data_IF_510442679653
#
_entry.id   IF_510442679653
#
_cell.length_a   1.000
_cell.length_b   1.000
_cell.length_c   1.000
_cell.angle_alpha   90.00
_cell.angle_beta   90.00
_cell.angle_gamma   90.00
#
_symmetry.space_group_name_H-M   'P 1'
#
loop_
_entity.id
_entity.type
_entity.pdbx_description
1 polymer ?
#
# COMPACT_ATOMS: atom_id res chain seq x y z
N UNK A 1 7.39 -17.51 14.09
CA UNK A 1 6.93 -15.46 14.64
C UNK A 1 5.32 -15.21 13.86
N UNK A 2 5.30 -15.80 12.79
CA UNK A 2 4.13 -15.16 12.27
C UNK A 2 2.24 -15.76 12.71
N UNK A 3 2.39 -16.48 13.84
CA UNK A 3 0.80 -16.67 14.23
C UNK A 3 0.47 -16.37 15.14
N UNK A 4 1.02 -15.13 15.99
CA UNK A 4 0.69 -14.78 16.85
C UNK A 4 0.12 -13.42 16.17
N UNK A 5 0.60 -12.95 14.59
CA UNK A 5 -0.09 -11.28 14.46
C UNK A 5 -1.79 -11.39 13.51
N UNK A 6 -1.92 -12.93 13.58
CA UNK A 6 -3.19 -13.52 13.19
C UNK A 6 -4.43 -13.74 13.85
N UNK A 7 -3.96 -13.30 14.99
CA UNK A 7 -5.28 -13.98 15.84
C UNK A 7 -5.66 -13.00 16.40
N UNK A 8 -5.20 -11.25 16.22
CA UNK A 8 -5.87 -10.05 16.41
C UNK A 8 -5.96 -9.40 15.80
N UNK A 9 -5.82 -9.50 14.12
CA UNK A 9 -6.20 -9.27 12.78
C UNK A 9 -7.93 -9.76 12.00
N UNK A 10 -7.83 -11.04 12.69
CA UNK A 10 -9.25 -11.52 11.93
C UNK A 10 -10.74 -11.24 12.20
N UNK A 11 -10.24 -10.64 13.96
CA UNK A 11 -11.94 -9.85 14.27
C UNK A 11 -11.75 -8.50 13.72
N UNK A 12 -10.89 -7.38 13.02
CA UNK A 12 -10.92 -6.35 12.66
C UNK A 12 -11.27 -6.14 11.11
N UNK A 13 -10.77 -7.91 10.17
CA UNK A 13 -11.21 -8.21 8.90
C UNK A 13 -12.45 -8.13 8.76
N UNK A 14 -13.19 -9.59 9.93
CA UNK A 14 -14.50 -9.34 9.82
C UNK A 14 -15.38 -8.06 10.42
N UNK A 15 -15.12 -7.18 11.10
CA UNK A 15 -15.75 -6.18 11.12
C UNK A 15 -15.40 -5.48 10.17
N UNK A 16 -14.35 -5.03 9.34
CA UNK A 16 -14.06 -4.44 7.98
C UNK A 16 -15.03 -5.12 6.78
N UNK A 17 -15.27 -6.26 6.69
CA UNK A 17 -16.10 -6.66 6.00
C UNK A 17 -17.91 -6.83 5.96
N UNK A 18 -17.77 -6.83 7.47
CA UNK A 18 -19.41 -6.32 7.72
C UNK A 18 -19.54 -5.15 7.40
N UNK A 19 -18.45 -4.10 7.63
CA UNK A 19 -19.10 -2.63 7.56
C UNK A 19 -19.35 -2.36 6.25
N UNK A 20 -18.39 -2.93 5.39
CA UNK A 20 -18.79 -2.89 3.68
C UNK A 20 -19.83 -3.51 3.40
N UNK A 21 -20.25 -3.84 3.25
CA UNK A 21 -21.57 -4.91 3.74
C UNK A 21 -22.44 -3.76 3.85
N UNK A 22 -22.70 -3.28 4.91
CA UNK A 22 -23.45 -2.79 5.60
C UNK A 22 -23.45 -1.46 4.92
N UNK A 23 -22.38 -0.68 4.26
CA UNK A 23 -22.29 0.53 3.26
C UNK A 23 -23.06 0.15 2.02
N UNK A 24 -22.95 -0.52 1.58
CA UNK A 24 -23.50 -1.50 0.47
C UNK A 24 -25.16 -1.41 0.49
N UNK A 25 -25.49 -1.62 1.39
CA UNK A 25 -26.91 -1.89 1.57
C UNK A 25 -27.27 -0.63 2.49
N UNK A 26 -26.62 0.14 3.12
CA UNK A 26 -27.49 1.58 3.66
C UNK A 26 -28.01 2.88 2.26
N UNK A 27 -29.11 2.93 2.99
CA UNK A 27 -30.50 3.91 2.18
C UNK A 27 -30.19 5.11 2.71
N UNK A 28 -29.65 5.77 3.61
CA UNK A 28 -29.46 6.96 3.41
C UNK A 28 -28.09 7.97 3.57
N UNK A 29 -27.84 8.77 2.94
CA UNK A 29 -26.27 9.82 3.27
C UNK A 29 -25.83 9.73 4.67
N UNK A 30 -26.95 9.27 5.84
CA UNK A 30 -26.38 10.23 6.92
C UNK A 30 -25.47 8.71 7.55
N UNK A 31 -26.76 7.96 7.36
CA UNK A 31 -26.13 6.18 7.52
C UNK A 31 -24.75 5.94 6.78
N UNK A 32 -24.41 6.41 5.45
CA UNK A 32 -23.73 6.04 4.66
C UNK A 32 -22.28 6.64 5.05
N UNK A 33 -22.62 8.02 5.68
CA UNK A 33 -21.40 8.95 6.89
C UNK A 33 -20.93 8.41 7.85
N UNK A 34 -21.54 7.58 8.80
CA UNK A 34 -21.10 6.63 9.54
C UNK A 34 -20.25 5.36 9.73
N UNK A 35 -21.16 4.94 8.45
CA UNK A 35 -20.55 3.44 8.28
C UNK A 35 -19.06 3.91 7.72
N UNK A 36 -18.77 5.36 6.95
CA UNK A 36 -17.62 5.28 6.03
C UNK A 36 -16.27 5.65 7.42
N UNK A 37 -17.04 6.38 8.57
CA UNK A 37 -16.22 6.64 9.85
C UNK A 37 -15.61 5.04 10.17
N UNK A 38 -16.68 4.72 10.35
CA UNK A 38 -16.04 2.91 10.73
C UNK A 38 -15.26 2.37 10.26
N UNK A 39 -15.39 2.61 8.67
CA UNK A 39 -14.69 2.04 8.06
C UNK A 39 -13.20 2.24 7.58
N UNK A 40 -13.15 3.92 7.62
CA UNK A 40 -12.15 4.44 7.98
C UNK A 40 -10.99 4.16 9.20
N UNK A 41 -11.88 4.32 10.30
CA UNK A 41 -11.10 3.56 11.86
C UNK A 41 -10.65 2.22 11.58
N UNK A 42 -11.51 1.36 10.99
CA UNK A 42 -10.86 -0.26 10.67
C UNK A 42 -9.38 -0.02 9.64
N UNK A 43 -9.43 0.70 8.50
CA UNK A 43 -8.47 0.88 7.85
C UNK A 43 -7.38 1.25 8.14
N UNK A 44 -7.69 2.44 9.50
CA UNK A 44 -6.36 2.70 10.10
C UNK A 44 -5.80 1.55 10.83
N UNK A 45 -6.50 0.66 11.81
CA UNK A 45 -6.04 -0.40 12.45
C UNK A 45 -5.65 -1.30 11.69
N UNK A 46 -6.09 -1.93 10.31
CA UNK A 46 -5.50 -2.92 9.58
C UNK A 46 -3.98 -2.50 9.26
N UNK A 47 -4.27 -1.16 8.54
CA UNK A 47 -2.84 -0.95 8.50
C UNK A 47 -1.79 -0.61 9.11
N UNK A 48 -1.83 -0.03 10.66
CA UNK A 48 -0.91 -0.39 11.86
C UNK A 48 -0.26 -1.91 12.18
N UNK A 49 -1.68 -2.91 12.19
CA UNK A 49 -1.48 -4.42 11.95
C UNK A 49 -0.46 -4.70 10.92
N UNK A 50 -0.70 -4.18 9.86
CA UNK A 50 0.13 -4.94 8.38
C UNK A 50 1.95 -3.92 8.49
N UNK A 51 1.80 -2.88 9.87
CA UNK A 51 3.10 -2.36 9.94
C UNK A 51 3.03 -1.01 8.57
N UNK A 52 2.10 -0.82 7.83
CA UNK A 52 2.34 -0.19 6.58
C UNK A 52 2.12 1.61 7.13
N UNK A 53 1.89 1.42 8.55
CA UNK A 53 2.03 3.30 9.35
C UNK A 53 3.59 2.66 9.98
N UNK A 54 4.02 3.95 9.94
CA UNK A 54 5.93 4.38 10.70
C UNK A 54 5.10 3.72 12.18
N UNK A 55 6.26 3.02 12.41
CA UNK A 55 6.54 2.48 13.99
C UNK A 55 6.10 3.85 14.82
N UNK A 56 4.52 3.47 16.04
CA UNK A 56 4.26 4.31 16.41
C UNK A 56 5.28 4.51 18.07
N UNK A 57 5.44 5.17 18.61
CA UNK A 57 6.16 5.71 19.98
C UNK A 57 4.91 5.31 20.70
N UNK A 58 5.46 4.40 21.66
CA UNK A 58 4.85 3.37 22.85
C UNK A 58 4.13 4.37 23.48
N UNK A 59 2.77 4.07 24.25
CA UNK A 59 2.11 5.42 25.05
C UNK A 59 2.97 5.27 26.19
N UNK A 60 3.62 5.12 26.77
CA UNK A 60 4.64 4.88 27.80
C UNK A 60 5.34 5.76 28.10
N UNK A 61 5.93 5.99 26.20
CA UNK A 61 7.36 6.97 25.84
C UNK A 61 7.28 7.98 25.84
N UNK A 62 5.55 8.32 25.41
CA UNK A 62 5.12 10.23 25.41
C UNK A 62 4.53 10.33 27.02
N UNK A 63 3.76 9.44 27.42
CA UNK A 63 3.95 9.58 29.18
C UNK A 63 5.02 10.10 29.95
N UNK A 64 6.11 9.31 29.40
CA UNK A 64 7.84 9.46 30.55
C UNK A 64 7.64 10.79 29.47
N UNK A 65 8.09 11.24 28.57
CA UNK A 65 8.28 12.89 28.20
C UNK A 65 7.42 13.89 28.40
N UNK A 66 6.18 13.55 28.51
CA UNK A 66 5.43 14.77 28.87
C UNK A 66 5.62 15.20 30.30
N UNK A 67 6.10 14.05 30.78
CA UNK A 67 6.10 14.05 32.40
C UNK A 67 7.96 15.01 32.49
N UNK A 68 8.63 14.58 31.31
CA UNK A 68 9.96 16.11 31.85
C UNK A 68 9.44 17.43 31.30
N UNK A 69 8.74 17.41 30.52
CA UNK A 69 8.03 18.58 30.20
C UNK A 69 8.25 19.66 31.27
N UNK A 70 7.20 19.71 32.18
CA UNK A 70 7.62 20.33 33.78
C UNK A 70 9.05 20.54 34.31
N UNK A 71 10.00 19.41 34.88
CA UNK A 71 10.79 19.94 35.18
C UNK A 71 11.83 20.95 34.34
N UNK A 72 11.86 20.43 32.77
CA UNK A 72 12.49 21.43 32.34
C UNK A 72 11.71 22.90 32.25
N UNK A 73 10.84 22.65 31.72
CA UNK A 73 10.10 24.11 32.29
C UNK A 73 11.20 24.85 33.60
N UNK A 74 10.73 24.19 34.58
CA UNK A 74 11.28 25.13 35.97
C UNK A 74 12.60 25.33 35.83
N UNK A 75 13.37 24.17 35.00
CA UNK A 75 14.80 24.52 34.71
C UNK A 75 15.17 25.77 34.24
N UNK A 76 14.37 25.84 33.44
CA UNK A 76 14.94 26.94 32.07
C UNK A 76 14.52 28.12 33.32
N UNK A 77 13.51 28.65 33.64
CA UNK A 77 13.17 29.52 34.55
C UNK A 77 13.75 29.82 35.32
N UNK A 78 14.31 28.85 36.24
CA UNK A 78 15.32 28.90 37.22
C UNK A 78 16.65 29.86 36.01
N UNK A 79 17.11 28.97 35.23
CA UNK A 79 17.99 29.39 34.76
C UNK A 79 18.45 31.45 34.19
N UNK A 80 17.04 31.30 33.55
CA UNK A 80 16.94 32.94 33.46
C UNK A 80 16.39 33.54 34.59
N UNK A 81 16.08 32.94 35.88
CA UNK A 81 16.30 34.17 37.24
C UNK A 81 17.92 34.37 37.16
N UNK A 82 18.43 33.05 37.34
CA UNK A 82 19.73 33.67 37.66
C UNK A 82 20.77 33.95 36.63
N UNK A 83 20.09 34.54 35.86
CA UNK A 83 21.07 35.27 34.90
C UNK A 83 22.07 34.27 33.80
N UNK A 84 22.09 32.83 33.99
CA UNK A 84 23.10 32.34 32.74
C UNK A 84 22.24 31.81 32.11
N UNK A 85 22.89 33.20 31.00
CA UNK A 85 21.79 33.24 29.59
C UNK A 85 22.44 32.11 28.52
N UNK A 86 23.39 31.53 28.52
CA UNK A 86 24.55 30.51 27.84
C UNK A 86 23.13 29.04 28.20
N UNK A 87 23.85 28.77 29.23
CA UNK A 87 22.79 27.41 29.86
C UNK A 87 21.00 27.45 29.68
N UNK A 88 20.90 28.35 29.84
CA UNK A 88 19.32 28.92 30.08
C UNK A 88 18.87 28.43 28.02
N UNK A 89 19.10 29.47 27.79
CA UNK A 89 19.50 28.59 25.56
C UNK A 89 19.31 27.11 25.43
N UNK A 90 20.79 26.74 25.76
CA UNK A 90 20.68 25.63 25.73
C UNK A 90 19.80 24.39 26.27
N UNK A 91 19.31 24.98 27.71
CA UNK A 91 17.87 24.06 27.97
C UNK A 91 16.58 24.21 27.15
N UNK A 92 16.59 25.45 27.18
CA UNK A 92 15.56 26.26 26.22
C UNK A 92 15.47 25.31 24.65
N UNK A 93 16.04 25.45 24.00
CA UNK A 93 16.57 24.35 22.75
C UNK A 93 15.65 22.71 23.05
N UNK A 94 16.46 21.80 24.31
CA UNK A 94 15.87 21.15 24.50
C UNK A 94 14.41 20.54 24.41
N UNK A 95 13.89 21.91 25.63
CA UNK A 95 12.74 21.89 25.93
C UNK A 95 11.62 22.01 23.98
N UNK A 96 12.31 22.73 23.36
CA UNK A 96 11.76 23.10 22.30
C UNK A 96 11.51 21.26 21.58
N UNK A 97 13.05 21.04 21.00
CA UNK A 97 12.82 19.56 20.80
C UNK A 97 12.47 18.59 21.31
N UNK A 98 12.11 18.60 22.79
CA UNK A 98 11.31 17.68 23.69
C UNK A 98 9.39 17.76 23.03
N UNK A 99 9.48 19.13 23.49
CA UNK A 99 7.98 19.70 22.51
C UNK A 99 7.51 18.92 21.24
N UNK A 100 8.19 19.15 20.55
CA UNK A 100 8.20 19.07 18.75
C UNK A 100 8.28 17.46 18.84
N UNK A 101 8.80 16.61 19.83
CA UNK A 101 9.30 15.06 19.58
C UNK A 101 7.90 14.60 20.08
N UNK A 102 7.58 15.43 21.08
CA UNK A 102 6.06 14.99 21.95
C UNK A 102 4.85 15.05 20.55
N UNK A 103 4.64 16.36 19.79
CA UNK A 103 3.94 16.56 18.61
C UNK A 103 4.02 15.92 18.08
N UNK A 104 4.85 15.50 17.36
CA UNK A 104 4.91 14.04 16.37
C UNK A 104 4.67 12.87 16.84
N UNK A 105 5.06 12.23 17.83
CA UNK A 105 4.90 11.29 18.54
C UNK A 105 3.07 11.32 19.03
N UNK A 106 2.54 12.29 18.93
CA UNK A 106 1.02 12.21 18.99
C UNK A 106 0.21 12.47 17.66
N UNK A 107 0.86 12.89 16.41
CA UNK A 107 0.49 12.62 15.26
C UNK A 107 0.54 11.20 14.98
N UNK A 108 1.28 10.67 15.22
CA UNK A 108 1.72 9.31 14.45
C UNK A 108 0.33 8.49 15.12
N UNK A 109 0.36 8.74 16.41
CA UNK A 109 -0.86 7.95 17.38
C UNK A 109 -2.04 7.89 17.03
N UNK A 110 -2.42 9.56 16.83
CA UNK A 110 -3.92 9.71 16.16
C UNK A 110 -3.74 9.50 14.79
N UNK A 111 -3.75 8.47 14.28
CA UNK A 111 -4.19 8.70 12.85
C UNK A 111 -5.20 8.58 12.43
N UNK A 112 -6.25 9.83 12.55
CA UNK A 112 -7.55 9.52 12.20
C UNK A 112 -8.26 8.75 10.87
N UNK A 113 -6.95 9.30 9.92
CA UNK A 113 -6.91 8.39 7.99
C UNK A 113 -6.15 7.93 7.96
N UNK A 114 -6.07 6.70 7.21
CA UNK A 114 -5.39 6.03 6.34
C UNK A 114 -4.74 6.94 4.85
N UNK A 115 -3.88 7.43 4.87
CA UNK A 115 -4.23 8.25 3.67
C UNK A 115 -2.76 7.98 3.58
N UNK A 116 -2.21 7.42 2.25
CA UNK A 116 -1.18 6.80 1.91
C UNK A 116 -0.81 7.60 0.35
N UNK A 117 -1.34 8.65 0.13
CA UNK A 117 -0.78 9.82 -1.07
C UNK A 117 -1.51 9.49 -2.21
N UNK A 118 -0.56 9.18 -2.90
CA UNK A 118 -1.19 8.71 -4.35
C UNK A 118 -1.13 7.15 -4.29
N UNK A 119 -0.56 6.58 -3.61
CA UNK A 119 -0.69 5.26 -3.87
C UNK A 119 -1.97 4.48 -3.33
N UNK A 120 -2.61 3.45 -3.78
CA UNK A 120 -3.50 2.74 -3.47
C UNK A 120 -3.11 1.51 -2.80
N UNK A 121 -3.30 0.92 -1.37
CA UNK A 121 -2.88 -0.03 -1.04
C UNK A 121 -3.66 -1.36 -0.88
N UNK A 122 -3.80 -1.89 -1.91
CA UNK A 122 -4.81 -3.39 -1.68
C UNK A 122 -4.52 -3.90 -0.90
N UNK A 123 -3.83 -4.13 0.15
CA UNK A 123 -3.85 -5.02 1.31
C UNK A 123 -4.45 -4.30 2.39
N UNK A 124 -4.79 -3.17 2.69
CA UNK A 124 -5.75 -2.58 3.64
C UNK A 124 -7.39 -2.98 2.82
N UNK A 125 -7.12 -2.63 1.97
CA UNK A 125 -8.13 -1.83 1.06
C UNK A 125 -9.27 -2.94 0.96
N UNK A 126 -8.46 -3.80 0.37
CA UNK A 126 -9.38 -5.53 0.41
C UNK A 126 -8.59 -6.64 1.41
N UNK A 127 -8.64 -6.45 2.49
CA UNK A 127 -8.10 -7.00 3.52
C UNK A 127 -8.71 -8.40 3.68
N UNK A 128 -10.20 -7.91 3.46
CA UNK A 128 -10.90 -9.56 3.86
C UNK A 128 -10.54 -10.19 2.55
N UNK A 129 -10.49 -9.71 1.51
CA UNK A 129 -10.20 -10.20 0.15
C UNK A 129 -8.72 -11.15 0.33
N UNK A 130 -7.66 -10.39 0.88
CA UNK A 130 -6.20 -10.73 1.00
C UNK A 130 -6.32 -12.14 2.59
N UNK A 131 -7.40 -11.84 3.60
CA UNK A 131 -7.13 -12.94 4.42
C UNK A 131 -8.37 -14.19 4.03
N UNK A 132 -8.64 -14.22 3.13
CA UNK A 132 -9.50 -15.37 2.15
C UNK A 132 -8.30 -15.67 1.18
N UNK A 133 -7.32 -15.36 1.00
CA UNK A 133 -5.97 -15.93 0.43
C UNK A 133 -5.97 -15.34 -1.06
N UNK A 134 -7.05 -13.96 -1.29
CA UNK A 134 -6.71 -13.59 -2.77
C UNK A 134 -7.71 -13.13 -3.65
N UNK A 135 -7.95 -12.39 -4.56
CA UNK A 135 -8.91 -12.29 -5.47
C UNK A 135 -9.31 -13.58 -6.31
N UNK A 136 -10.52 -14.29 -6.44
CA UNK A 136 -10.94 -15.38 -7.16
C UNK A 136 -10.90 -15.20 -8.62
N UNK A 137 -11.18 -13.67 -9.04
CA UNK A 137 -10.63 -13.26 -10.74
C UNK A 137 -10.38 -12.13 -10.44
N UNK A 138 -9.35 -11.82 -11.58
CA UNK A 138 -8.74 -10.28 -11.60
C UNK A 138 -8.64 -10.01 -13.04
N UNK A 139 -9.13 -9.53 -14.08
CA UNK A 139 -9.41 -8.99 -14.87
C UNK A 139 -8.54 -7.50 -15.39
N UNK A 140 -7.97 -7.14 -16.70
CA UNK A 140 -7.75 -6.28 -16.97
C UNK A 140 -7.74 -6.00 -18.15
N UNK A 141 -7.11 -4.54 -18.96
CA UNK A 141 -6.93 -4.16 -20.03
C UNK A 141 -5.48 -2.99 -19.83
N UNK A 142 -4.74 -3.55 -19.22
CA UNK A 142 -3.43 -2.66 -18.89
C UNK A 142 -3.36 -1.56 -19.93
N UNK A 143 -2.65 -0.71 -19.51
CA UNK A 143 -1.48 0.53 -20.18
C UNK A 143 -0.33 0.35 -21.07
N UNK A 144 -0.67 0.41 -22.43
CA UNK A 144 0.05 0.12 -23.19
C UNK A 144 1.38 1.15 -23.44
N UNK A 145 2.42 1.19 -22.23
CA UNK A 145 3.06 2.52 -22.48
C UNK A 145 4.71 1.81 -22.90
N UNK A 146 4.78 2.34 -23.52
CA UNK A 146 6.32 1.99 -23.93
C UNK A 146 7.58 2.17 -23.11
N UNK A 147 8.64 1.15 -22.70
CA UNK A 147 9.39 1.45 -22.19
C UNK A 147 10.28 2.49 -21.97
N UNK A 148 10.40 3.44 -23.22
CA UNK A 148 11.17 4.66 -23.58
C UNK A 148 10.30 6.03 -22.82
N UNK A 149 8.90 5.50 -22.87
CA UNK A 149 8.73 6.72 -22.12
C UNK A 149 8.13 6.55 -20.16
N UNK A 150 8.86 5.16 -20.08
CA UNK A 150 8.41 5.22 -18.76
C UNK A 150 9.43 6.26 -17.56
N UNK A 151 10.97 6.77 -18.12
CA UNK A 151 12.10 7.61 -17.55
C UNK A 151 12.76 6.24 -16.76
N UNK A 152 14.27 7.21 -16.57
CA UNK A 152 15.03 5.97 -15.83
C UNK A 152 15.00 5.92 -14.72
N UNK A 153 14.43 6.82 -13.86
CA UNK A 153 14.38 6.98 -12.23
C UNK A 153 13.14 5.54 -11.92
N UNK A 154 12.04 6.07 -12.15
CA UNK A 154 11.01 5.31 -12.46
C UNK A 154 11.16 3.54 -12.68
N UNK A 155 11.80 3.07 -13.34
CA UNK A 155 12.22 1.84 -13.81
C UNK A 155 13.04 1.60 -12.43
N UNK A 156 14.26 2.16 -12.07
CA UNK A 156 15.62 1.81 -11.29
C UNK A 156 14.80 2.28 -9.97
N UNK A 157 13.86 2.96 -9.55
CA UNK A 157 13.65 2.80 -8.17
C UNK A 157 12.43 2.36 -7.97
N UNK A 158 11.29 2.25 -9.09
CA UNK A 158 10.26 1.97 -8.41
C UNK A 158 9.71 0.35 -9.06
N UNK A 159 10.14 0.24 -10.76
CA UNK A 159 9.68 -1.18 -11.47
C UNK A 159 10.93 -2.04 -10.75
N UNK A 160 12.06 -1.86 -10.78
CA UNK A 160 12.86 -2.66 -10.73
C UNK A 160 12.72 -3.20 -9.33
N UNK A 161 12.64 -2.75 -8.21
CA UNK A 161 12.59 -2.94 -6.67
C UNK A 161 11.36 -3.77 -6.71
N UNK A 162 10.24 -3.77 -6.99
CA UNK A 162 8.64 -3.97 -6.67
C UNK A 162 8.28 -5.60 -7.71
N UNK A 163 9.58 -5.49 -9.05
CA UNK A 163 8.78 -6.81 -9.56
C UNK A 163 10.02 -7.28 -10.42
N UNK A 164 11.58 -7.42 -9.50
CA UNK A 164 12.62 -7.49 -10.12
C UNK A 164 12.66 -9.49 -10.42
N UNK A 165 11.77 -9.79 -10.11
CA UNK A 165 11.63 -11.12 -10.98
C UNK A 165 11.11 -11.52 -12.21
N UNK A 166 10.14 -10.34 -12.59
CA UNK A 166 9.59 -9.78 -13.90
C UNK A 166 10.42 -8.74 -14.91
N UNK A 167 11.24 -8.07 -13.96
CA UNK A 167 12.18 -7.07 -14.71
C UNK A 167 12.73 -6.84 -15.66
N UNK A 168 12.72 -6.27 -17.03
CA UNK A 168 13.38 -6.25 -17.58
C UNK A 168 13.53 -4.20 -18.10
N UNK A 169 14.46 -3.79 -18.42
CA UNK A 169 14.53 -2.46 -18.96
C UNK A 169 14.18 -2.18 -20.10
N UNK A 170 13.51 -2.83 -21.23
CA UNK A 170 13.18 -2.75 -21.91
C UNK A 170 11.80 -3.30 -22.02
N UNK A 171 10.94 -3.74 -21.15
CA UNK A 171 9.57 -4.13 -21.03
C UNK A 171 8.92 -3.05 -20.67
N UNK A 172 7.43 -3.26 -21.77
CA UNK A 172 6.53 -2.82 -22.16
C UNK A 172 5.97 -2.56 -20.48
N UNK A 173 5.33 -1.54 -20.03
CA UNK A 173 4.64 -1.19 -18.57
C UNK A 173 3.53 -2.77 -18.29
N UNK A 174 2.95 -2.90 -18.86
CA UNK A 174 1.97 -3.98 -19.04
C UNK A 174 2.65 -4.99 -18.26
N UNK A 175 3.77 -5.75 -18.29
CA UNK A 175 4.75 -6.75 -17.60
C UNK A 175 4.60 -6.99 -16.42
N UNK A 176 4.41 -5.60 -16.01
CA UNK A 176 4.61 -5.43 -15.00
C UNK A 176 3.37 -5.73 -13.81
N UNK A 177 1.96 -5.39 -14.70
CA UNK A 177 0.54 -5.55 -14.58
C UNK A 177 0.31 -7.10 -14.60
N UNK A 178 1.03 -7.77 -15.13
CA UNK A 178 0.66 -9.33 -15.36
C UNK A 178 1.51 -10.06 -14.44
N UNK A 179 2.53 -9.77 -13.62
CA UNK A 179 3.04 -10.19 -12.28
C UNK A 179 2.10 -9.39 -11.25
N UNK A 180 1.54 -8.16 -11.03
CA UNK A 180 0.94 -7.59 -10.30
C UNK A 180 -0.66 -8.42 -10.02
N UNK A 181 -1.38 -8.61 -10.90
CA UNK A 181 -2.12 -9.38 -11.16
C UNK A 181 -2.31 -11.07 -10.61
N UNK A 182 -1.51 -11.61 -10.76
CA UNK A 182 -0.71 -13.00 -10.44
C UNK A 182 -0.71 -13.12 -8.75
N UNK A 183 -0.02 -12.09 -8.80
CA UNK A 183 0.17 -12.27 -7.23
C UNK A 183 -0.94 -11.48 -6.41
N UNK A 184 -1.64 -11.04 -6.66
CA UNK A 184 -3.45 -10.64 -6.43
C UNK A 184 -4.37 -11.88 -6.25
N UNK A 185 -3.98 -12.53 -7.06
CA UNK A 185 -5.19 -14.59 -6.91
C UNK A 185 -4.88 -14.76 -6.10
N UNK A 186 -6.00 -15.49 -5.50
CA UNK A 186 -5.62 -16.81 -4.69
C UNK A 186 -5.20 -17.61 -5.39
N UNK A 187 -5.21 -19.09 -4.59
CA UNK A 187 -4.89 -20.37 -5.12
C UNK A 187 -6.05 -20.91 -6.43
N UNK A 188 -5.91 -21.33 -7.10
CA UNK A 188 -7.12 -21.47 -8.33
C UNK A 188 -8.18 -20.32 -8.87
N UNK A 189 -7.39 -18.64 -8.20
CA UNK A 189 -8.35 -17.59 -9.10
C UNK A 189 -7.65 -17.58 -10.47
N UNK A 190 -8.11 -16.64 -11.23
CA UNK A 190 -8.37 -16.85 -12.53
C UNK A 190 -7.89 -15.20 -12.95
N UNK A 191 -6.69 -15.18 -13.51
CA UNK A 191 -6.38 -14.05 -14.42
C UNK A 191 -6.61 -13.95 -16.02
N UNK A 192 -7.47 -13.07 -16.27
CA UNK A 192 -7.83 -12.48 -17.91
C UNK A 192 -7.55 -11.09 -18.09
N UNK A 193 -6.58 -11.18 -18.86
CA UNK A 193 -6.12 -9.75 -19.71
C UNK A 193 -5.82 -9.61 -21.05
N UNK A 194 -6.73 -8.80 -21.40
CA UNK A 194 -6.51 -8.11 -22.87
C UNK A 194 -5.51 -7.64 -22.81
N UNK A 195 -4.05 -7.87 -23.74
CA UNK A 195 -2.92 -7.12 -23.91
C UNK A 195 -2.19 -7.67 -25.50
N UNK A 196 -0.72 -6.63 -25.20
CA UNK A 196 -0.60 -7.04 -26.39
C UNK A 196 0.43 -8.49 -26.55
N UNK A 197 0.50 -9.01 -27.65
CA UNK A 197 0.96 -10.88 -27.74
C UNK A 197 2.18 -10.79 -28.29
N UNK A 198 3.18 -9.46 -28.20
CA UNK A 198 4.48 -9.29 -28.19
C UNK A 198 5.44 -10.02 -27.12
N UNK A 199 4.79 -9.83 -25.87
CA UNK A 199 5.80 -10.40 -24.76
C UNK A 199 6.09 -11.93 -24.80
N UNK A 200 4.94 -12.55 -25.78
CA UNK A 200 5.11 -13.88 -26.06
C UNK A 200 6.59 -14.56 -26.61
N UNK A 201 6.83 -13.31 -27.75
CA UNK A 201 8.42 -13.59 -28.29
C UNK A 201 8.93 -12.76 -27.81
N UNK A 202 8.73 -11.74 -27.75
CA UNK A 202 10.34 -10.70 -27.35
C UNK A 202 11.13 -11.23 -26.45
N UNK A 203 12.27 -10.63 -26.42
CA UNK A 203 13.57 -11.10 -25.56
C UNK A 203 12.88 -10.29 -24.12
N UNK A 204 12.47 -9.57 -24.12
CA UNK A 204 12.36 -8.54 -22.90
C UNK A 204 11.17 -9.75 -21.66
N UNK A 205 10.05 -10.39 -22.47
CA UNK A 205 9.22 -11.27 -22.15
C UNK A 205 9.68 -12.28 -21.67
N UNK A 206 10.52 -12.76 -21.59
CA UNK A 206 11.40 -14.43 -20.82
C UNK A 206 11.47 -14.42 -19.88
N UNK A 207 11.54 -13.14 -18.63
CA UNK A 207 11.08 -13.83 -17.27
C UNK A 207 9.91 -13.33 -16.95
N UNK A 208 8.78 -12.65 -17.48
CA UNK A 208 7.45 -13.39 -17.54
C UNK A 208 6.93 -14.06 -17.87
N UNK A 209 7.40 -14.98 -18.78
CA UNK A 209 6.48 -15.99 -19.37
C UNK A 209 7.54 -16.93 -18.37
N UNK A 210 8.37 -17.33 -18.10
CA UNK A 210 8.65 -17.87 -17.21
C UNK A 210 8.00 -17.65 -15.89
N UNK A 211 8.23 -16.65 -15.32
CA UNK A 211 7.17 -16.51 -13.74
C UNK A 211 5.49 -17.04 -13.98
N UNK A 212 5.15 -16.64 -14.92
CA UNK A 212 3.85 -17.03 -15.41
C UNK A 212 3.86 -18.92 -15.40
N UNK A 213 4.56 -19.38 -16.17
CA UNK A 213 4.41 -21.06 -16.34
C UNK A 213 4.75 -21.25 -15.16
N UNK A 214 6.03 -21.16 -14.41
CA UNK A 214 6.08 -21.84 -12.87
C UNK A 214 4.90 -21.51 -11.75
N UNK A 215 4.21 -21.00 -12.28
CA UNK A 215 2.76 -20.38 -10.88
C UNK A 215 1.77 -20.57 -11.26
N UNK A 216 1.58 -20.49 -13.13
CA UNK A 216 0.04 -20.62 -13.17
C UNK A 216 -0.42 -21.93 -14.12
N UNK A 217 -1.46 -21.63 -14.94
CA UNK A 217 -1.79 -22.36 -15.76
C UNK A 217 -2.63 -22.11 -16.73
N UNK A 218 -2.01 -21.56 -18.48
CA UNK A 218 -2.89 -20.86 -19.30
C UNK A 218 -4.37 -22.13 -19.52
N UNK A 219 -5.29 -21.34 -19.73
CA UNK A 219 -6.37 -21.66 -20.26
C UNK A 219 -6.84 -21.42 -21.36
N UNK A 220 -6.38 -20.28 -21.47
CA UNK A 220 -6.97 -20.10 -23.00
C UNK A 220 -6.12 -18.86 -23.81
N UNK A 221 -5.59 -18.66 -24.45
CA UNK A 221 -5.00 -17.83 -25.50
C UNK A 221 -5.73 -17.42 -26.68
N UNK A 222 -6.49 -16.46 -27.03
CA UNK A 222 -7.01 -16.06 -28.26
C UNK A 222 -6.09 -14.83 -28.75
N UNK A 223 -5.51 -15.36 -29.99
CA UNK A 223 -4.55 -14.27 -30.68
C UNK A 223 -4.79 -13.88 -31.82
N UNK A 224 -5.69 -12.17 -32.24
CA UNK A 224 -6.53 -11.65 -33.04
C UNK A 224 -5.58 -11.37 -34.10
N UNK A 225 -3.58 -11.41 -34.08
CA UNK A 225 -3.33 -11.15 -35.00
C UNK A 225 -3.67 -9.76 -35.69
N UNK A 226 -3.71 -9.43 -36.60
CA UNK A 226 -3.46 -8.44 -37.62
C UNK A 226 -5.46 -7.51 -37.80
N UNK A 227 -6.38 -8.54 -37.20
CA UNK A 227 -7.78 -7.53 -36.88
C UNK A 227 -7.65 -6.86 -35.96
N UNK A 228 -8.29 -5.52 -36.63
CA UNK A 228 -8.71 -3.91 -35.95
C UNK A 228 -9.47 -4.11 -34.83
N UNK A 229 -9.21 -4.73 -34.10
CA UNK A 229 -9.81 -5.04 -32.45
C UNK A 229 -10.25 -3.62 -32.17
N UNK A 230 -8.86 -2.84 -32.28
CA UNK A 230 -8.87 -1.58 -31.75
C UNK A 230 -8.48 -0.37 -32.48
N UNK A 231 -8.78 0.68 -32.54
CA UNK A 231 -8.45 2.07 -33.12
C UNK A 231 -6.41 1.85 -33.61
N UNK A 232 -6.38 1.44 -32.60
CA UNK A 232 -4.67 1.67 -32.56
C UNK A 232 -4.02 0.29 -32.85
N UNK A 233 -2.55 0.73 -33.63
CA UNK A 233 -1.80 -0.68 -34.21
C UNK A 233 -1.16 -1.41 -33.30
N UNK A 234 -1.60 -2.06 -32.72
CA UNK A 234 -1.56 -3.29 -31.30
C UNK A 234 -1.93 -4.69 -31.66
N UNK A 235 -1.02 -5.59 -31.77
CA UNK A 235 -1.42 -7.09 -31.30
C UNK A 235 -2.27 -7.54 -30.24
N UNK A 236 -3.97 -7.41 -29.86
CA UNK A 236 -4.12 -8.06 -29.42
C UNK A 236 -4.03 -9.44 -29.03
N UNK A 237 -4.11 -9.63 -27.55
CA UNK A 237 -4.85 -10.95 -27.42
C UNK A 237 -5.42 -11.09 -26.13
N UNK A 238 -6.18 -12.03 -26.13
CA UNK A 238 -6.62 -12.32 -24.81
C UNK A 238 -5.96 -13.75 -23.92
N UNK A 239 -5.53 -13.22 -22.75
CA UNK A 239 -4.91 -14.50 -22.00
C UNK A 239 -6.11 -14.99 -20.98
N UNK A 240 -6.35 -16.22 -20.81
CA UNK A 240 -6.14 -16.54 -19.45
C UNK A 240 -6.27 -17.37 -18.56
N UNK A 241 -5.80 -17.70 -17.62
CA UNK A 241 -4.55 -18.46 -16.60
C UNK A 241 -5.05 -18.68 -15.32
#
# INVERSE_FOLDING_TARGET
>A
MEKDSNLFRSPLIEQFKLRKADYSGADSPESKAEIDEDIERLRVEIAKSLHHLPEQPKPFQITLAEREVQPLRDKVQRLINSGDKPKAEREQKNLNTLLTSIEEWKKQINVEHYDTGEIFDWTVEFAEVFADGGFDVVMANPPYIRQELLGRDYKENKLKPNFGEVYSGTADIYVYFFARANAMLRTNGVGCFISSNKWLRAGYGEKLRQHLLDQTKFHLVVDFGELPVFNAATFPAIFLW
#
